data_IF_905231354776
#
_entry.id   IF_905231354776
#
_cell.length_a   1.000
_cell.length_b   1.000
_cell.length_c   1.000
_cell.angle_alpha   90.00
_cell.angle_beta   90.00
_cell.angle_gamma   90.00
#
_symmetry.space_group_name_H-M   'P 1'
#
loop_
_entity.id
_entity.type
_entity.pdbx_description
1 polymer ?
#
# COMPACT_ATOMS: atom_id res chain seq x y z
N UNK A 1 99.36 -3.52 4.49
CA UNK A 1 98.29 -3.00 3.54
C UNK A 1 97.18 -3.41 4.60
N UNK A 2 97.38 -4.35 5.62
CA UNK A 2 95.90 -4.12 6.41
C UNK A 2 95.34 -3.16 7.02
N UNK A 3 96.28 -2.02 7.62
CA UNK A 3 95.81 -0.37 8.31
C UNK A 3 94.90 0.20 7.48
N UNK A 4 95.16 0.41 6.38
CA UNK A 4 94.53 0.68 5.16
C UNK A 4 93.16 0.40 4.66
N UNK A 5 93.10 -1.15 4.94
CA UNK A 5 91.59 -1.43 4.96
C UNK A 5 90.55 -0.93 6.33
N UNK A 6 91.27 -1.41 7.50
CA UNK A 6 90.63 -1.26 8.72
C UNK A 6 90.41 0.44 8.88
N UNK A 7 90.98 1.41 8.47
CA UNK A 7 90.62 2.80 8.51
C UNK A 7 89.35 3.00 7.58
N UNK A 8 89.57 2.04 6.15
CA UNK A 8 88.16 2.44 5.09
C UNK A 8 87.17 1.44 6.05
N UNK A 9 86.77 1.05 6.63
CA UNK A 9 86.06 -0.21 6.80
C UNK A 9 85.35 0.27 7.95
N UNK A 10 86.23 1.40 9.04
CA UNK A 10 86.25 1.88 10.25
C UNK A 10 84.95 3.40 10.13
N UNK A 11 85.10 4.12 8.82
CA UNK A 11 85.12 5.09 8.26
C UNK A 11 83.33 4.97 7.69
N UNK A 12 83.77 3.86 6.63
CA UNK A 12 82.08 3.27 6.09
C UNK A 12 81.04 3.20 7.31
N UNK A 13 81.74 2.11 7.96
CA UNK A 13 80.63 1.80 9.33
C UNK A 13 79.92 3.13 9.93
N UNK A 14 81.32 3.92 10.33
CA UNK A 14 80.33 5.48 10.87
C UNK A 14 79.79 6.36 9.73
N UNK A 15 79.82 5.98 8.82
CA UNK A 15 78.52 7.02 8.02
C UNK A 15 77.34 6.55 7.57
N UNK A 16 77.70 4.49 7.52
CA UNK A 16 76.28 3.98 7.47
C UNK A 16 75.34 4.34 8.97
N UNK A 17 75.85 4.27 9.92
CA UNK A 17 75.62 4.73 11.35
C UNK A 17 75.09 6.09 11.49
N UNK A 18 75.77 7.02 11.03
CA UNK A 18 74.67 8.21 10.71
C UNK A 18 73.70 8.50 10.00
N UNK A 19 73.56 8.29 8.69
CA UNK A 19 72.57 7.47 8.06
C UNK A 19 71.59 6.77 8.42
N UNK A 20 71.56 6.25 9.27
CA UNK A 20 70.26 5.23 9.88
C UNK A 20 69.79 6.28 11.28
N UNK A 21 70.70 7.30 11.72
CA UNK A 21 69.71 7.88 12.77
C UNK A 21 69.09 8.94 11.97
N UNK A 22 69.28 9.37 10.67
CA UNK A 22 68.18 10.42 10.22
C UNK A 22 66.94 9.77 9.80
N UNK A 23 66.62 8.42 9.59
CA UNK A 23 65.64 7.43 9.49
C UNK A 23 64.89 7.56 10.68
N UNK A 24 65.60 7.29 11.95
CA UNK A 24 64.28 7.12 12.97
C UNK A 24 64.10 8.51 13.68
N UNK A 25 63.79 9.46 13.09
CA UNK A 25 63.11 10.87 13.29
C UNK A 25 61.71 10.94 12.30
N UNK A 26 61.64 9.79 12.02
CA UNK A 26 60.01 9.67 11.10
C UNK A 26 59.53 9.43 12.10
N UNK A 27 58.84 10.93 13.08
CA UNK A 27 57.83 10.46 13.67
C UNK A 27 56.42 10.65 12.90
N UNK A 28 55.80 10.33 12.09
CA UNK A 28 54.26 10.25 11.39
C UNK A 28 53.39 10.80 12.68
N UNK A 29 53.62 12.40 12.60
CA UNK A 29 52.20 12.88 13.39
C UNK A 29 51.03 12.14 12.42
N UNK A 30 51.05 10.79 12.85
CA UNK A 30 49.15 10.71 13.20
C UNK A 30 48.74 12.19 13.50
N UNK A 31 48.08 12.52 12.73
CA UNK A 31 47.17 13.95 12.88
C UNK A 31 46.00 12.93 12.74
N UNK A 32 45.56 12.56 14.34
CA UNK A 32 44.14 12.11 14.33
C UNK A 32 43.23 13.17 13.87
N UNK A 33 42.60 13.29 12.54
CA UNK A 33 41.55 13.72 12.18
C UNK A 33 40.50 12.91 12.52
N UNK A 34 39.89 13.15 13.43
CA UNK A 34 38.88 12.27 13.89
C UNK A 34 37.62 12.95 13.56
N UNK A 35 37.51 12.69 12.04
CA UNK A 35 35.95 12.97 11.21
C UNK A 35 35.13 13.05 11.92
N UNK A 36 34.14 13.47 12.47
CA UNK A 36 33.02 13.33 13.13
C UNK A 36 31.89 13.95 12.09
N UNK A 37 31.62 12.44 11.30
CA UNK A 37 30.19 12.70 10.32
C UNK A 37 28.92 12.55 11.14
N UNK A 38 28.25 13.61 11.26
CA UNK A 38 27.12 13.66 11.30
C UNK A 38 26.18 12.92 10.77
N UNK A 39 25.23 11.75 10.83
CA UNK A 39 24.11 11.27 10.18
C UNK A 39 23.18 12.12 10.37
N UNK A 40 21.84 12.45 10.06
CA UNK A 40 20.60 12.73 10.07
C UNK A 40 19.86 11.54 9.75
N UNK A 41 19.15 10.63 10.72
CA UNK A 41 18.49 10.00 10.36
C UNK A 41 16.76 10.38 10.65
N UNK A 42 15.97 10.49 9.68
CA UNK A 42 14.33 10.70 9.65
C UNK A 42 13.36 9.86 9.33
N UNK A 43 12.47 9.46 10.31
CA UNK A 43 11.89 7.84 10.19
C UNK A 43 10.01 8.66 10.37
N UNK A 44 9.70 8.08 9.61
CA UNK A 44 8.30 8.22 10.72
C UNK A 44 7.51 6.61 11.04
N UNK A 45 7.28 7.36 12.44
CA UNK A 45 6.40 5.64 12.77
C UNK A 45 5.05 5.53 12.22
N UNK A 46 4.70 4.65 11.30
CA UNK A 46 3.79 4.58 10.29
C UNK A 46 2.81 3.56 11.30
N UNK A 47 1.60 4.20 12.33
CA UNK A 47 0.81 3.14 12.73
C UNK A 47 0.27 2.30 11.75
N UNK A 48 0.44 0.75 12.27
CA UNK A 48 0.24 -0.27 11.53
C UNK A 48 -0.88 0.01 10.96
N UNK A 49 -1.63 -0.09 9.74
CA UNK A 49 -2.94 -0.14 9.21
C UNK A 49 -3.58 -1.18 9.54
N UNK A 50 -4.62 -1.46 9.34
CA UNK A 50 -6.12 -2.26 9.87
C UNK A 50 -5.60 -3.42 8.82
N UNK A 51 -5.73 -5.02 8.75
CA UNK A 51 -5.73 -6.07 8.25
C UNK A 51 -7.18 -6.05 7.79
N UNK A 52 -7.22 -6.57 5.89
CA UNK A 52 -8.22 -6.65 5.64
C UNK A 52 -8.60 -8.76 6.05
N UNK A 53 -9.47 -8.93 6.96
CA UNK A 53 -9.94 -10.41 7.00
C UNK A 53 -9.71 -11.37 5.44
N UNK A 54 -8.73 -12.44 5.46
CA UNK A 54 -8.56 -12.77 4.70
C UNK A 54 -9.76 -13.58 3.94
N UNK A 55 -10.64 -13.78 4.54
CA UNK A 55 -11.69 -13.98 3.77
C UNK A 55 -12.73 -13.03 2.92
N UNK A 56 -12.39 -11.85 3.18
CA UNK A 56 -12.77 -10.65 2.24
C UNK A 56 -11.46 -10.29 1.57
N UNK A 57 -10.73 -10.97 1.37
CA UNK A 57 -9.55 -10.59 0.38
C UNK A 57 -9.99 -10.75 -1.27
N UNK A 58 -10.83 -11.40 -1.35
CA UNK A 58 -11.14 -12.25 -2.17
C UNK A 58 -12.83 -12.52 -2.24
N UNK A 59 -13.83 -12.13 -2.51
CA UNK A 59 -15.14 -12.47 -2.39
C UNK A 59 -15.82 -12.62 -3.70
N UNK A 60 -16.77 -13.44 -3.69
CA UNK A 60 -17.39 -13.75 -5.32
C UNK A 60 -19.16 -13.67 -5.09
N UNK A 61 -19.32 -12.46 -5.68
CA UNK A 61 -20.74 -11.72 -5.82
C UNK A 61 -21.83 -12.77 -6.73
N UNK A 62 -22.67 -13.59 -6.38
CA UNK A 62 -22.95 -13.67 -7.31
C UNK A 62 -24.83 -13.81 -7.32
N UNK A 63 -25.37 -12.73 -8.54
CA UNK A 63 -26.35 -12.38 -8.58
C UNK A 63 -27.22 -13.10 -9.25
N UNK A 64 -27.13 -14.43 -9.54
CA UNK A 64 -27.93 -15.75 -10.03
C UNK A 64 -28.53 -15.07 -11.20
N UNK A 65 -29.48 -15.51 -11.69
CA UNK A 65 -30.49 -15.60 -12.66
C UNK A 65 -31.48 -14.16 -12.58
N UNK A 66 -31.17 -13.39 -13.44
CA UNK A 66 -31.97 -12.38 -13.56
C UNK A 66 -32.41 -11.95 -14.89
N UNK A 67 -33.55 -11.71 -14.71
CA UNK A 67 -34.19 -11.33 -16.22
C UNK A 67 -34.03 -9.92 -16.30
N UNK A 68 -34.12 -9.48 -18.07
CA UNK A 68 -33.92 -7.67 -18.32
C UNK A 68 -34.57 -7.49 -17.79
N UNK A 69 -36.22 -7.72 -17.76
CA UNK A 69 -37.58 -6.54 -17.27
C UNK A 69 -37.41 -6.93 -15.98
N UNK A 70 -36.68 -7.84 -14.72
CA UNK A 70 -36.30 -7.39 -13.55
C UNK A 70 -35.03 -6.59 -13.14
N UNK A 71 -34.18 -6.26 -14.57
CA UNK A 71 -33.06 -5.13 -14.40
C UNK A 71 -33.24 -3.89 -14.39
N UNK A 72 -34.51 -3.52 -15.21
CA UNK A 72 -35.30 -2.58 -16.07
C UNK A 72 -36.88 -1.75 -14.49
N UNK A 73 -37.23 -2.83 -13.73
CA UNK A 73 -38.17 -2.62 -12.80
C UNK A 73 -37.10 -2.46 -11.54
N UNK A 74 -38.01 -1.40 -10.79
CA UNK A 74 -37.42 -1.12 -9.54
C UNK A 74 -38.34 -1.86 -8.43
N UNK A 75 -39.22 -2.88 -8.81
CA UNK A 75 -39.94 -3.23 -7.94
C UNK A 75 -38.98 -4.50 -7.46
N UNK A 76 -38.02 -4.83 -8.14
CA UNK A 76 -36.86 -6.29 -8.44
C UNK A 76 -35.90 -5.72 -7.56
N UNK A 77 -35.70 -4.71 -6.72
CA UNK A 77 -34.60 -3.96 -5.67
C UNK A 77 -33.51 -4.82 -4.95
N UNK A 78 -34.22 -5.73 -4.23
CA UNK A 78 -33.64 -7.01 -3.43
C UNK A 78 -32.92 -8.21 -4.01
N UNK A 79 -33.48 -8.15 -5.58
CA UNK A 79 -32.82 -9.24 -6.43
C UNK A 79 -31.36 -8.46 -7.04
N UNK A 80 -31.91 -7.51 -7.47
CA UNK A 80 -30.54 -6.85 -7.75
C UNK A 80 -29.82 -5.80 -7.21
N UNK A 81 -29.60 -5.92 -5.96
CA UNK A 81 -28.84 -5.36 -4.90
C UNK A 81 -28.16 -6.50 -3.80
N UNK A 82 -27.00 -6.46 -3.85
CA UNK A 82 -26.84 -7.52 -2.76
C UNK A 82 -25.29 -6.55 -1.50
N UNK A 83 -25.20 -7.18 -0.52
CA UNK A 83 -24.51 -6.27 0.22
C UNK A 83 -22.90 -7.25 0.09
N UNK A 84 -22.28 -6.26 0.09
CA UNK A 84 -20.46 -6.31 0.05
C UNK A 84 -20.18 -5.62 1.48
N UNK A 85 -19.54 -6.87 2.53
CA UNK A 85 -18.83 -6.29 3.66
C UNK A 85 -17.83 -6.62 3.47
N UNK A 86 -16.74 -6.09 4.08
CA UNK A 86 -14.98 -5.95 4.49
C UNK A 86 -14.90 -5.64 6.08
N UNK A 87 -14.23 -6.69 6.34
CA UNK A 87 -13.77 -6.89 8.09
C UNK A 87 -12.08 -5.99 7.88
N UNK A 88 -12.49 -5.79 8.45
CA UNK A 88 -10.59 -4.86 9.15
C UNK A 88 -10.78 -5.20 10.21
N UNK A 89 -9.46 -6.48 10.82
CA UNK A 89 -9.02 -6.66 12.00
C UNK A 89 -7.05 -5.98 12.63
N UNK A 90 -6.72 -6.24 13.77
CA UNK A 90 -5.61 -5.50 14.22
C UNK A 90 -5.55 -3.80 13.75
N UNK A 91 -6.63 -3.23 14.28
CA UNK A 91 -6.88 -1.96 13.90
C UNK A 91 -6.61 -0.85 15.20
N UNK A 92 -6.00 -1.50 16.01
CA UNK A 92 -5.23 -1.12 16.92
C UNK A 92 -6.32 -0.13 18.07
N UNK A 93 -5.73 1.03 18.79
CA UNK A 93 -6.45 1.63 19.72
C UNK A 93 -6.90 3.45 18.75
N UNK A 94 -6.77 3.12 17.43
CA UNK A 94 -7.48 3.90 16.71
C UNK A 94 -8.85 4.25 16.97
N UNK A 95 -9.68 3.60 17.45
CA UNK A 95 -11.29 3.74 17.54
C UNK A 95 -11.33 4.89 18.41
N UNK A 96 -10.65 5.72 19.36
CA UNK A 96 -10.77 6.68 19.93
C UNK A 96 -10.40 7.86 19.25
N UNK A 97 -9.72 8.26 18.24
CA UNK A 97 -9.39 9.05 17.04
C UNK A 97 -9.56 9.33 15.59
N UNK A 98 -10.54 8.18 15.32
CA UNK A 98 -11.49 8.22 13.43
C UNK A 98 -12.49 9.69 13.75
N UNK A 99 -11.17 10.24 13.83
CA UNK A 99 -11.04 11.56 12.67
C UNK A 99 -11.63 10.90 11.45
N UNK A 100 -12.33 10.77 10.77
CA UNK A 100 -12.63 10.38 9.63
C UNK A 100 -11.81 10.75 8.64
N UNK A 101 -10.67 11.87 8.57
CA UNK A 101 -10.12 12.36 7.46
C UNK A 101 -8.90 11.17 7.22
N UNK A 102 -8.56 10.13 8.38
CA UNK A 102 -7.34 9.07 7.90
C UNK A 102 -7.65 8.21 7.24
N UNK A 103 -9.18 7.92 6.72
CA UNK A 103 -9.56 6.61 5.96
C UNK A 103 -9.71 6.82 4.72
N UNK A 104 -9.75 6.15 4.28
CA UNK A 104 -10.18 6.52 2.64
C UNK A 104 -10.37 4.98 1.79
N UNK A 105 -11.43 5.20 1.27
CA UNK A 105 -11.52 3.62 0.34
C UNK A 105 -11.70 4.32 -0.95
N UNK A 106 -11.11 2.97 -2.23
CA UNK A 106 -11.36 3.35 -3.48
C UNK A 106 -11.70 2.43 -3.89
N UNK A 107 -12.63 2.12 -5.49
CA UNK A 107 -13.13 1.29 -5.95
C UNK A 107 -12.36 1.58 -6.80
N UNK A 108 -11.75 0.27 -7.79
CA UNK A 108 -11.53 0.39 -9.09
C UNK A 108 -11.58 -0.89 -10.14
N UNK A 109 -11.77 -0.37 -11.05
CA UNK A 109 -12.41 -1.37 -12.30
C UNK A 109 -12.89 -0.86 -13.44
N UNK A 110 -12.84 -1.84 -14.68
CA UNK A 110 -13.56 -1.65 -15.70
C UNK A 110 -14.92 -0.55 -15.37
N UNK A 111 -14.91 1.05 -16.13
CA UNK A 111 -16.08 2.22 -16.05
C UNK A 111 -16.64 2.13 -17.09
N UNK A 112 -18.42 2.01 -16.68
CA UNK A 112 -19.33 2.38 -17.46
C UNK A 112 -19.08 3.64 -18.05
N UNK A 113 -19.44 4.05 -19.53
CA UNK A 113 -19.27 5.50 -20.55
C UNK A 113 -20.12 6.62 -20.02
N UNK A 114 -21.16 6.35 -18.15
CA UNK A 114 -21.33 7.33 -17.65
C UNK A 114 -20.48 7.63 -16.48
N UNK A 115 -19.24 6.81 -16.48
CA UNK A 115 -18.66 7.41 -15.30
C UNK A 115 -19.21 6.78 -14.07
N UNK A 116 -20.31 6.38 -13.64
CA UNK A 116 -20.71 6.41 -12.39
C UNK A 116 -20.76 4.42 -12.08
N UNK A 117 -20.94 3.94 -13.05
CA UNK A 117 -20.64 2.33 -12.68
C UNK A 117 -19.26 1.37 -13.14
N UNK A 118 -19.52 0.12 -12.84
CA UNK A 118 -18.80 -0.71 -13.09
C UNK A 118 -19.10 -1.30 -14.33
N UNK A 119 -18.06 -1.83 -15.55
CA UNK A 119 -19.05 -2.18 -16.49
C UNK A 119 -18.85 -3.57 -16.48
N UNK A 120 -19.62 -4.79 -16.77
CA UNK A 120 -19.09 -5.94 -16.39
C UNK A 120 -19.21 -6.44 -17.81
N UNK A 121 -18.04 -7.50 -17.83
CA UNK A 121 -17.76 -8.06 -19.02
C UNK A 121 -18.80 -9.38 -19.21
N UNK A 122 -19.36 -9.48 -20.75
CA UNK A 122 -20.32 -10.16 -21.14
C UNK A 122 -20.49 -10.07 -22.65
N UNK A 123 -21.35 -10.82 -23.27
CA UNK A 123 -21.89 -10.86 -24.60
C UNK A 123 -22.43 -9.22 -25.04
N UNK A 124 -22.23 -8.42 -24.22
CA UNK A 124 -22.82 -7.50 -24.47
C UNK A 124 -22.34 -6.23 -23.44
N UNK A 125 -22.31 -4.91 -23.31
CA UNK A 125 -22.04 -3.68 -22.94
C UNK A 125 -22.80 -3.28 -21.78
N UNK A 126 -24.78 -3.99 -22.03
CA UNK A 126 -25.25 -3.02 -21.41
C UNK A 126 -25.55 -3.01 -19.73
N UNK A 127 -24.65 -4.06 -19.19
CA UNK A 127 -24.96 -4.19 -17.74
C UNK A 127 -23.65 -3.66 -17.15
N UNK A 128 -24.21 -3.01 -15.83
CA UNK A 128 -23.22 -2.62 -14.90
C UNK A 128 -23.31 -2.54 -13.74
N UNK A 129 -22.24 -2.40 -12.56
CA UNK A 129 -22.38 -2.44 -11.25
C UNK A 129 -22.30 -1.35 -10.29
N UNK A 130 -23.38 -0.52 -9.86
CA UNK A 130 -22.78 0.52 -9.05
C UNK A 130 -22.69 0.05 -7.94
N UNK A 131 -21.50 0.78 -6.90
CA UNK A 131 -21.26 0.79 -5.88
C UNK A 131 -22.04 1.54 -4.75
N UNK A 132 -23.19 1.44 -3.77
CA UNK A 132 -23.61 1.88 -2.73
C UNK A 132 -22.74 1.99 -1.56
N UNK A 133 -23.05 3.43 -0.62
CA UNK A 133 -22.71 3.22 0.89
C UNK A 133 -23.65 2.74 1.52
N UNK A 134 -23.92 2.85 2.72
CA UNK A 134 -25.01 2.13 4.02
C UNK A 134 -26.11 3.23 3.37
N UNK A 135 -25.84 4.65 3.13
CA UNK A 135 -27.00 5.44 3.16
C UNK A 135 -27.14 5.61 1.74
N UNK A 136 -27.52 4.31 0.80
CA UNK A 136 -27.56 4.10 -0.30
C UNK A 136 -27.26 5.57 -1.07
N UNK A 137 -26.18 5.94 -1.09
CA UNK A 137 -25.31 6.85 -1.73
C UNK A 137 -24.17 6.21 -2.37
N UNK A 138 -24.66 6.55 -3.86
CA UNK A 138 -23.54 6.33 -4.58
C UNK A 138 -22.08 6.88 -4.98
N UNK A 139 -21.38 5.72 -5.13
CA UNK A 139 -19.83 5.57 -4.80
C UNK A 139 -19.39 5.72 -6.07
N UNK A 140 -18.51 6.58 -6.61
CA UNK A 140 -18.09 6.47 -7.82
C UNK A 140 -16.69 5.81 -7.83
N UNK A 141 -16.67 5.05 -9.44
CA UNK A 141 -15.58 4.50 -9.72
C UNK A 141 -14.14 5.34 -9.79
N UNK A 142 -13.22 4.62 -8.93
CA UNK A 142 -11.91 5.36 -8.75
C UNK A 142 -11.76 6.72 -8.58
N UNK A 143 -12.45 6.73 -7.64
CA UNK A 143 -12.41 8.13 -6.93
C UNK A 143 -12.47 7.58 -5.39
N UNK A 144 -11.53 8.49 -4.73
CA UNK A 144 -11.20 8.26 -3.25
C UNK A 144 -12.53 8.72 -2.14
N UNK A 145 -13.01 8.00 -1.71
CA UNK A 145 -14.51 7.76 -0.61
C UNK A 145 -13.27 8.07 1.07
N UNK A 146 -13.81 9.14 1.87
CA UNK A 146 -13.61 9.24 3.44
C UNK A 146 -14.78 8.34 4.10
N UNK A 147 -14.08 7.86 4.88
CA UNK A 147 -14.75 6.12 5.42
C UNK A 147 -15.96 6.58 6.32
N UNK A 148 -16.37 7.85 6.84
CA UNK A 148 -17.22 8.50 7.79
C UNK A 148 -18.48 7.75 8.06
N UNK A 149 -19.54 7.40 6.89
CA UNK A 149 -20.38 7.02 7.19
C UNK A 149 -20.49 5.34 6.81
N UNK A 150 -19.54 5.09 6.39
CA UNK A 150 -19.62 3.34 6.12
C UNK A 150 -18.88 1.97 7.08
N UNK A 151 -18.09 2.95 8.17
CA UNK A 151 -17.97 2.12 9.48
C UNK A 151 -18.65 1.72 10.32
N UNK A 152 -19.11 0.52 10.46
CA UNK A 152 -20.12 -0.04 11.31
C UNK A 152 -18.65 -0.74 12.80
N UNK A 153 -19.13 -0.02 14.02
CA UNK A 153 -18.11 -0.65 14.73
C UNK A 153 -19.35 -2.16 15.73
N UNK A 154 -18.30 -3.38 15.79
CA UNK A 154 -18.62 -4.05 16.45
C UNK A 154 -18.34 -3.78 17.84
N UNK A 155 -19.61 -3.67 19.16
CA UNK A 155 -18.78 -3.15 20.34
C UNK A 155 -18.46 -4.58 21.24
N UNK A 156 -18.15 -5.97 20.97
CA UNK A 156 -17.22 -7.02 21.70
C UNK A 156 -16.17 -6.80 21.07
N UNK A 157 -14.97 -6.58 22.19
CA UNK A 157 -13.60 -6.77 23.06
C UNK A 157 -12.61 -7.25 21.85
N UNK A 158 -12.69 -6.75 20.43
CA UNK A 158 -12.19 -7.30 19.56
C UNK A 158 -11.77 -5.89 17.91
N UNK A 159 -10.93 -5.50 18.10
CA UNK A 159 -10.30 -4.47 17.52
C UNK A 159 -11.17 -4.67 15.75
N UNK A 160 -12.51 -4.68 15.64
CA UNK A 160 -12.45 -5.64 14.50
C UNK A 160 -13.67 -3.81 13.99
N UNK A 161 -13.29 -3.56 12.34
CA UNK A 161 -13.90 -2.43 11.60
C UNK A 161 -15.06 -3.46 11.09
N UNK A 162 -16.19 -3.15 10.65
CA UNK A 162 -16.84 -3.55 9.08
C UNK A 162 -17.43 -2.48 8.40
N UNK A 163 -16.93 -2.14 7.16
CA UNK A 163 -17.19 -1.77 6.32
C UNK A 163 -18.34 -2.39 5.52
N UNK A 164 -19.61 -1.58 5.56
CA UNK A 164 -20.77 -2.45 4.68
C UNK A 164 -20.87 -1.29 3.41
N UNK A 165 -20.73 -1.88 1.84
CA UNK A 165 -21.57 -1.25 0.74
C UNK A 165 -22.47 -2.22 0.66
N UNK A 166 -23.48 -1.97 -0.79
CA UNK A 166 -23.89 -2.38 -1.70
C UNK A 166 -23.42 -2.75 -3.08
N UNK A 167 -23.72 -3.37 -3.30
CA UNK A 167 -23.76 -3.39 -5.41
C UNK A 167 -24.94 -3.81 -5.83
N UNK A 168 -25.24 -2.65 -6.63
CA UNK A 168 -26.28 -2.56 -7.31
C UNK A 168 -26.06 -2.90 -8.70
N UNK A 169 -26.70 -4.28 -9.40
CA UNK A 169 -26.93 -4.27 -10.86
C UNK A 169 -27.74 -2.78 -11.39
N UNK A 170 -27.23 -2.78 -12.49
CA UNK A 170 -28.21 -1.47 -13.54
C UNK A 170 -27.50 -1.95 -14.62
N UNK A 171 -28.82 -1.14 -15.66
CA UNK A 171 -28.63 -0.77 -17.16
C UNK A 171 -27.72 0.28 -17.41
N UNK A 172 -26.68 -0.50 -18.85
CA UNK A 172 -26.08 1.43 -19.31
C UNK A 172 -27.09 1.94 -20.68
N UNK A 173 -26.37 2.58 -21.25
CA UNK A 173 -27.26 3.08 -22.26
C UNK A 173 -27.00 2.45 -23.45
N UNK A 174 -25.98 1.33 -23.57
CA UNK A 174 -25.77 -0.08 -24.52
C UNK A 174 -26.79 -0.60 -24.61
N UNK A 175 -26.97 -1.65 -25.51
CA UNK A 175 -27.79 -2.92 -26.10
C UNK A 175 -27.58 -3.82 -24.61
N UNK A 176 -28.65 -4.34 -24.33
CA UNK A 176 -28.19 -5.87 -23.06
C UNK A 176 -28.57 -6.89 -24.21
N UNK A 177 -27.56 -7.69 -23.77
CA UNK A 177 -28.15 -9.22 -24.55
C UNK A 177 -28.10 -10.60 -23.30
N UNK A 178 -29.18 -11.16 -23.51
CA UNK A 178 -28.88 -12.32 -22.54
C UNK A 178 -27.56 -13.36 -22.42
N UNK A 179 -26.93 -13.69 -21.28
CA UNK A 179 -25.74 -14.44 -20.97
C UNK A 179 -25.27 -14.23 -19.78
N UNK A 180 -24.04 -14.60 -19.91
CA UNK A 180 -23.54 -14.82 -18.69
C UNK A 180 -22.55 -12.99 -18.91
N UNK A 181 -22.47 -12.21 -17.59
CA UNK A 181 -21.61 -11.46 -17.13
C UNK A 181 -21.02 -11.82 -15.92
N UNK A 182 -19.58 -11.24 -15.87
CA UNK A 182 -18.97 -10.89 -14.98
C UNK A 182 -17.85 -9.66 -14.95
N UNK A 183 -17.79 -9.29 -13.45
CA UNK A 183 -16.71 -8.08 -13.29
C UNK A 183 -15.76 -8.16 -12.14
N UNK A 184 -14.50 -7.63 -12.17
CA UNK A 184 -13.76 -7.64 -10.98
C UNK A 184 -13.50 -5.92 -10.69
N UNK A 185 -13.47 -5.71 -9.16
CA UNK A 185 -13.72 -4.66 -8.45
C UNK A 185 -12.63 -5.52 -7.58
N UNK A 186 -11.60 -4.03 -7.51
CA UNK A 186 -9.92 -4.26 -6.46
C UNK A 186 -10.66 -2.91 -5.27
N UNK A 187 -10.40 -2.96 -4.36
CA UNK A 187 -10.72 -1.90 -3.14
C UNK A 187 -9.52 -1.81 -2.50
#
# INVERSE_FOLDING_TARGET
MEIFLYKYCHNLITILMSVFSFFINAQANELNYRYEGITYMSGSIISTPCSIVMSNQYQVIDFSSLTIPMLSSDIFLEEKEKPLTIELINCGNLFSTIDSKTWNIQFNGYVSSNLDSFLLTGPSRGLSISILDKDKSLIYPNKIYSLKNSVLRTSNKQDRLYLQFFLQLGLTEEYIQAGDYQGIISF
#
